data_IF_038358145639
#
_entry.id   IF_038358145639
#
_cell.length_a   1.000
_cell.length_b   1.000
_cell.length_c   1.000
_cell.angle_alpha   90.00
_cell.angle_beta   90.00
_cell.angle_gamma   90.00
#
_symmetry.space_group_name_H-M   'P 1'
#
loop_
_entity.id
_entity.type
_entity.pdbx_description
1 polymer ?
#
# COMPACT_ATOMS: atom_id res chain seq x y z
N UNK A 1 -24.21 6.54 -10.19
CA UNK A 1 -23.88 7.03 -9.38
C UNK A 1 -22.76 8.26 -9.42
N UNK A 2 -22.53 9.70 -8.74
CA UNK A 2 -22.00 10.60 -8.91
C UNK A 2 -20.58 10.33 -8.70
N UNK A 3 -19.25 10.93 -9.11
CA UNK A 3 -17.63 10.21 -8.83
C UNK A 3 -17.72 11.84 -7.66
N UNK A 4 -18.83 11.52 -6.46
CA UNK A 4 -18.53 12.16 -5.22
C UNK A 4 -18.56 10.86 -4.12
N UNK A 5 -18.34 11.84 -2.85
CA UNK A 5 -18.72 10.73 -1.57
C UNK A 5 -20.05 10.03 -1.75
N UNK A 6 -20.12 9.05 -1.80
CA UNK A 6 -20.95 8.34 -1.99
C UNK A 6 -20.77 6.77 -2.01
N UNK A 7 -21.76 5.76 -1.65
CA UNK A 7 -21.78 4.23 -1.25
C UNK A 7 -21.09 3.25 -2.11
N UNK A 8 -20.97 4.05 -3.71
CA UNK A 8 -20.97 3.12 -4.30
C UNK A 8 -19.10 3.12 -4.63
N UNK A 9 -18.57 2.04 -5.13
CA UNK A 9 -17.33 1.96 -5.71
C UNK A 9 -16.97 2.23 -6.67
N UNK A 10 -18.12 1.92 -7.27
CA UNK A 10 -18.12 2.24 -9.02
C UNK A 10 -18.78 3.79 -9.44
N UNK A 11 -18.52 4.75 -10.26
CA UNK A 11 -19.17 5.95 -10.46
C UNK A 11 -20.63 5.48 -11.55
N UNK A 12 -21.14 6.59 -12.43
CA UNK A 12 -21.71 6.29 -13.70
C UNK A 12 -21.48 5.92 -15.09
N UNK A 13 -20.13 6.63 -14.76
CA UNK A 13 -19.32 6.27 -16.01
C UNK A 13 -18.52 4.78 -16.35
N UNK A 14 -18.62 4.34 -15.08
CA UNK A 14 -17.87 3.00 -15.09
C UNK A 14 -16.29 3.07 -14.31
N UNK A 15 -16.18 4.35 -13.35
CA UNK A 15 -14.93 4.38 -13.08
C UNK A 15 -14.91 4.14 -11.84
N UNK A 16 -13.45 3.52 -10.76
CA UNK A 16 -13.31 2.63 -10.33
C UNK A 16 -13.14 4.04 -9.04
N UNK A 17 -13.58 4.41 -7.97
CA UNK A 17 -13.36 5.25 -7.02
C UNK A 17 -12.23 4.60 -5.68
N UNK A 18 -11.77 5.33 -4.93
CA UNK A 18 -10.87 4.88 -4.14
C UNK A 18 -11.40 4.23 -3.04
N UNK A 19 -12.49 3.74 -2.80
CA UNK A 19 -13.31 3.05 -2.06
C UNK A 19 -13.19 1.60 -2.84
N UNK A 20 -13.27 1.53 -4.33
CA UNK A 20 -12.81 0.08 -4.95
C UNK A 20 -11.78 -0.47 -5.17
N UNK A 21 -10.62 0.36 -4.67
CA UNK A 21 -9.18 -0.24 -5.16
C UNK A 21 -9.27 -0.39 -3.45
N UNK A 22 -9.13 0.09 -2.61
CA UNK A 22 -9.49 -0.38 -0.87
C UNK A 22 -10.13 -1.54 -0.86
N UNK A 23 -11.64 -1.83 -1.36
CA UNK A 23 -12.03 -3.70 -1.08
C UNK A 23 -11.70 -4.44 -1.53
N UNK A 24 -10.62 -3.92 -3.32
CA UNK A 24 -10.06 -5.14 -3.46
C UNK A 24 -8.81 -5.15 -2.72
N UNK A 25 -8.65 -4.55 -2.17
CA UNK A 25 -6.90 -4.98 -1.00
C UNK A 25 -7.09 -5.93 -0.05
N UNK A 26 -8.55 -5.18 0.57
CA UNK A 26 -8.83 -5.66 1.15
C UNK A 26 -9.62 -7.10 1.43
N UNK A 27 -10.31 -7.65 0.11
CA UNK A 27 -10.87 -8.90 0.03
C UNK A 27 -9.98 -9.68 -0.67
N UNK A 28 -8.28 -9.43 -0.47
CA UNK A 28 -7.43 -10.24 -1.16
C UNK A 28 -7.66 -11.88 -0.61
N UNK A 29 -7.50 -12.53 -0.91
CA UNK A 29 -7.64 -13.88 -0.07
C UNK A 29 -6.49 -14.32 0.88
N UNK A 30 -5.74 -13.57 1.05
CA UNK A 30 -4.29 -13.63 1.87
C UNK A 30 -4.40 -12.43 2.57
N UNK A 31 -4.61 -11.89 3.61
CA UNK A 31 -4.42 -10.61 3.66
C UNK A 31 -3.27 -10.66 5.17
N UNK A 32 -2.56 -9.43 5.38
CA UNK A 32 -1.81 -9.40 6.75
C UNK A 32 -2.86 -7.96 7.45
N UNK A 33 -3.36 -7.86 8.57
CA UNK A 33 -3.93 -7.34 9.50
C UNK A 33 -2.86 -6.70 10.30
N UNK A 34 -2.28 -5.63 10.76
CA UNK A 34 -1.79 -4.99 11.96
C UNK A 34 -2.68 -4.58 13.10
N UNK A 35 -2.71 -4.53 14.06
CA UNK A 35 -3.32 -3.88 14.58
C UNK A 35 -3.41 -3.64 16.33
N UNK A 36 -3.26 -2.24 16.39
CA UNK A 36 -3.26 -1.63 17.59
C UNK A 36 -3.88 -1.75 19.03
N UNK A 37 -3.59 -3.12 19.74
CA UNK A 37 -4.43 -3.34 20.90
C UNK A 37 -4.20 -2.55 22.18
N UNK A 38 -4.26 -1.30 22.60
CA UNK A 38 -3.45 -0.96 23.86
C UNK A 38 -2.20 -0.38 23.49
N UNK A 39 -1.47 -0.42 24.01
CA UNK A 39 0.45 -0.09 23.71
C UNK A 39 0.87 -1.27 22.80
N UNK A 40 0.23 -2.82 22.54
CA UNK A 40 0.77 -3.61 21.94
C UNK A 40 0.25 -3.91 20.24
N UNK A 41 1.45 -3.67 19.28
CA UNK A 41 1.39 -3.97 18.18
C UNK A 41 1.22 -5.61 17.37
N UNK A 42 -0.21 -6.02 17.50
CA UNK A 42 -0.51 -7.52 16.63
C UNK A 42 -0.78 -7.65 15.77
N UNK A 43 0.02 -8.72 14.61
CA UNK A 43 -0.13 -8.83 13.64
C UNK A 43 -0.99 -10.11 13.20
N UNK A 44 -1.99 -10.16 12.74
CA UNK A 44 -2.78 -11.19 12.05
C UNK A 44 -2.45 -11.37 10.38
N UNK A 45 -2.68 -12.69 10.76
CA UNK A 45 -2.57 -13.17 9.30
C UNK A 45 -4.30 -13.97 8.76
N UNK A 46 -4.90 -13.82 7.80
CA UNK A 46 -5.97 -13.94 7.11
C UNK A 46 -5.79 -14.75 5.95
N UNK A 47 -6.68 -15.48 6.07
CA UNK A 47 -6.89 -16.84 4.82
C UNK A 47 -8.10 -17.04 4.70
N UNK A 48 -8.85 -16.69 2.83
CA UNK A 48 -10.04 -17.23 2.44
C UNK A 48 -9.82 -18.57 1.89
N UNK A 49 -8.16 -18.94 1.45
CA UNK A 49 -8.41 -20.18 0.67
C UNK A 49 -8.95 -21.50 2.00
N UNK A 50 -9.32 -22.42 1.03
CA UNK A 50 -10.30 -23.90 1.25
C UNK A 50 -8.83 -24.56 1.94
N UNK A 51 -7.21 -24.01 1.30
CA UNK A 51 -6.03 -25.21 1.78
C UNK A 51 -5.09 -24.45 2.85
N UNK A 52 -4.62 -25.32 3.91
CA UNK A 52 -3.12 -24.84 4.64
C UNK A 52 -2.10 -24.29 3.60
N UNK A 53 -1.65 -23.62 3.81
CA UNK A 53 -0.58 -22.42 3.14
C UNK A 53 1.06 -22.76 4.56
N UNK A 54 1.74 -23.23 3.92
CA UNK A 54 3.03 -23.78 5.12
C UNK A 54 4.36 -23.08 4.29
N UNK A 55 5.45 -23.15 5.05
CA UNK A 55 6.67 -22.35 4.85
C UNK A 55 6.67 -21.26 4.65
N UNK A 56 5.37 -20.26 5.22
CA UNK A 56 5.28 -19.29 4.93
C UNK A 56 6.58 -18.08 5.84
N UNK A 57 7.35 -16.75 5.14
CA UNK A 57 7.91 -16.09 5.94
C UNK A 57 7.46 -14.74 5.84
N UNK A 58 7.13 -14.03 7.44
CA UNK A 58 6.15 -12.92 7.20
C UNK A 58 7.67 -12.10 7.81
N UNK A 59 8.31 -10.85 6.88
CA UNK A 59 8.87 -10.11 7.06
C UNK A 59 8.65 -8.54 7.24
N UNK A 60 9.13 -7.77 8.11
CA UNK A 60 8.27 -6.52 8.94
C UNK A 60 9.44 -5.27 9.46
N UNK A 61 9.13 -4.33 8.64
CA UNK A 61 10.46 -3.51 8.20
C UNK A 61 9.53 -2.16 8.90
N UNK A 62 10.28 -1.62 9.90
CA UNK A 62 9.54 -0.07 10.25
C UNK A 62 10.83 0.71 9.87
N UNK A 63 10.28 1.68 8.82
CA UNK A 63 11.25 3.11 8.24
C UNK A 63 10.21 4.25 8.69
N UNK A 64 11.04 5.12 8.22
CA UNK A 64 10.92 6.43 8.06
C UNK A 64 10.02 7.14 7.36
N UNK A 65 9.44 8.02 6.52
CA UNK A 65 8.62 8.44 5.58
C UNK A 65 10.10 9.00 4.59
N UNK A 66 11.55 9.12 4.66
CA UNK A 66 12.38 9.17 4.28
C UNK A 66 12.96 7.68 3.50
N UNK A 67 12.45 6.92 3.68
CA UNK A 67 13.02 5.16 3.79
C UNK A 67 14.16 5.11 4.42
N UNK A 68 14.14 5.42 5.44
CA UNK A 68 15.21 4.85 6.35
C UNK A 68 15.24 4.35 7.54
N UNK A 69 15.85 3.03 7.90
CA UNK A 69 15.36 2.03 8.88
C UNK A 69 15.15 2.74 9.77
N UNK A 70 14.64 2.49 11.42
CA UNK A 70 14.30 3.36 12.21
C UNK A 70 14.10 2.12 13.30
N UNK A 71 13.49 1.17 13.51
CA UNK A 71 13.93 -0.06 14.76
C UNK A 71 14.60 -1.02 13.51
N UNK A 72 13.73 -2.26 14.23
CA UNK A 72 14.41 -3.50 14.09
C UNK A 72 13.47 -3.89 12.81
N UNK A 73 14.34 -4.71 12.02
CA UNK A 73 13.76 -5.95 10.95
C UNK A 73 13.00 -7.22 12.09
N UNK A 74 11.87 -7.42 11.91
CA UNK A 74 11.34 -8.76 12.34
C UNK A 74 11.22 -9.55 11.10
N UNK A 75 11.62 -10.86 11.09
CA UNK A 75 11.44 -11.95 10.53
C UNK A 75 10.79 -13.16 11.02
N UNK A 76 9.57 -13.72 10.34
CA UNK A 76 9.10 -15.06 11.23
C UNK A 76 9.48 -16.32 9.76
N UNK A 77 10.05 -16.51 9.84
CA UNK A 77 10.13 -18.10 9.11
C UNK A 77 9.07 -19.37 9.49
N UNK A 78 9.16 -20.06 8.20
CA UNK A 78 7.85 -21.02 8.57
C UNK A 78 6.59 -21.30 9.35
N UNK A 79 6.08 -20.00 8.91
CA UNK A 79 4.75 -20.05 9.24
C UNK A 79 3.56 -20.91 8.35
N UNK A 80 3.16 -21.49 9.35
CA UNK A 80 1.77 -21.92 8.51
C UNK A 80 0.49 -21.34 8.73
N UNK A 81 -0.36 -21.26 7.94
CA UNK A 81 -1.34 -20.24 7.78
C UNK A 81 -2.68 -21.00 7.58
N UNK A 82 -3.64 -21.81 8.27
CA UNK A 82 -4.55 -22.78 8.18
C UNK A 82 -5.51 -22.02 7.04
N UNK A 83 -6.30 -23.22 6.53
CA UNK A 83 -7.47 -22.98 5.80
C UNK A 83 -8.38 -21.76 6.40
N UNK A 84 -9.38 -21.26 5.75
CA UNK A 84 -10.46 -19.98 6.22
C UNK A 84 -10.20 -19.89 7.83
N UNK A 85 -8.81 -19.20 7.79
CA UNK A 85 -8.47 -18.86 9.62
C UNK A 85 -8.59 -17.18 9.44
N UNK A 86 -8.25 -16.88 11.03
CA UNK A 86 -7.44 -15.81 11.66
C UNK A 86 -6.87 -15.75 12.50
N UNK A 87 -5.25 -15.71 12.19
CA UNK A 87 -4.40 -15.78 13.55
C UNK A 87 -3.52 -15.02 13.63
N UNK A 88 -3.03 -14.40 15.06
CA UNK A 88 -2.40 -13.48 15.50
C UNK A 88 -1.01 -14.54 15.92
N UNK A 89 -0.03 -13.92 14.75
CA UNK A 89 1.11 -14.84 14.60
C UNK A 89 2.07 -13.65 15.02
N UNK A 90 2.19 -12.58 15.58
CA UNK A 90 3.38 -11.58 16.50
C UNK A 90 1.95 -10.60 17.28
N UNK A 91 3.00 -10.36 18.53
CA UNK A 91 2.87 -9.24 19.17
C UNK A 91 4.29 -9.03 19.86
N UNK A 92 3.87 -7.52 20.05
CA UNK A 92 5.45 -6.74 20.81
C UNK A 92 4.42 -5.38 21.05
N UNK A 93 5.05 -4.91 22.10
CA UNK A 93 5.16 -3.64 22.73
C UNK A 93 5.66 -2.47 21.66
N UNK A 94 4.90 -1.36 21.37
CA UNK A 94 5.46 -0.25 20.66
C UNK A 94 7.24 -0.08 21.52
N UNK A 95 7.15 0.33 22.17
CA UNK A 95 8.67 0.38 22.76
C UNK A 95 9.60 -0.93 22.46
N UNK A 96 9.06 -2.12 22.64
CA UNK A 96 10.29 -2.95 21.79
C UNK A 96 10.42 -2.78 20.84
N UNK A 97 9.41 -2.82 20.20
CA UNK A 97 9.48 -2.36 18.37
C UNK A 97 10.30 -1.47 18.25
N UNK A 98 10.43 -0.58 18.76
CA UNK A 98 11.19 0.76 18.26
C UNK A 98 12.55 1.28 19.00
N UNK A 99 12.87 0.35 19.87
CA UNK A 99 14.53 -0.06 20.48
C UNK A 99 15.15 0.08 19.42
N UNK A 100 16.39 0.32 19.26
CA UNK A 100 16.86 1.40 20.95
C UNK A 100 17.08 2.81 20.60
N UNK A 101 15.73 2.88 19.98
CA UNK A 101 15.44 4.86 20.02
C UNK A 101 15.22 5.10 21.48
N UNK A 102 16.17 5.93 22.11
CA UNK A 102 16.11 6.82 23.44
C UNK A 102 14.85 7.85 23.29
N UNK A 103 14.07 7.93 22.28
CA UNK A 103 13.02 9.11 21.87
C UNK A 103 11.50 8.80 22.41
N UNK A 104 11.28 9.92 22.75
CA UNK A 104 9.49 9.73 22.98
C UNK A 104 8.56 8.92 21.84
N UNK A 105 8.27 8.02 22.23
CA UNK A 105 7.41 7.33 20.95
C UNK A 105 6.11 7.85 19.63
N UNK A 106 5.83 9.16 21.07
CA UNK A 106 4.83 9.94 20.15
C UNK A 106 5.37 10.70 18.52
N UNK A 107 6.04 11.33 18.69
CA UNK A 107 6.93 12.08 17.94
C UNK A 107 7.66 10.82 16.17
N UNK A 108 7.97 9.98 16.82
CA UNK A 108 8.34 8.91 15.57
C UNK A 108 6.94 8.02 15.14
N UNK A 109 6.26 7.65 15.82
CA UNK A 109 4.86 7.51 15.20
C UNK A 109 3.67 8.59 14.36
N UNK A 110 4.47 9.40 13.69
CA UNK A 110 3.72 10.10 12.94
C UNK A 110 4.93 10.55 11.59
N UNK A 111 5.95 9.70 12.09
CA UNK A 111 7.00 10.22 10.48
C UNK A 111 6.93 8.45 10.08
N UNK A 112 6.84 7.57 10.72
CA UNK A 112 6.71 6.37 10.52
C UNK A 112 5.97 4.94 9.88
N UNK A 113 6.14 4.49 8.65
CA UNK A 113 5.16 3.22 8.93
C UNK A 113 5.68 2.04 8.95
N UNK A 114 5.05 0.88 8.91
CA UNK A 114 5.47 -0.43 8.77
C UNK A 114 5.33 -1.08 7.73
N UNK A 115 6.36 -1.60 6.62
CA UNK A 115 5.67 -2.86 5.36
C UNK A 115 5.97 -4.15 6.35
N UNK A 116 5.05 -4.76 5.93
CA UNK A 116 4.84 -6.05 6.25
C UNK A 116 4.87 -6.89 5.00
N UNK A 117 5.43 -7.96 4.67
CA UNK A 117 5.04 -8.72 3.12
C UNK A 117 5.28 -10.18 3.97
N UNK A 118 4.41 -10.98 3.37
CA UNK A 118 4.77 -12.77 3.31
C UNK A 118 4.88 -12.82 2.14
N UNK A 119 5.71 -13.62 2.42
CA UNK A 119 6.18 -14.33 1.06
C UNK A 119 5.93 -16.21 1.09
N UNK A 120 6.27 -16.88 0.49
CA UNK A 120 5.74 -18.40 -0.04
C UNK A 120 7.44 -18.96 0.02
N UNK A 121 7.80 -19.93 0.01
CA UNK A 121 9.14 -20.73 0.01
C UNK A 121 10.12 -20.49 -0.99
N UNK A 122 9.44 -20.06 -2.25
CA UNK A 122 10.21 -19.53 -3.34
C UNK A 122 10.44 -18.22 -3.56
N UNK A 123 9.74 -17.28 -2.33
CA UNK A 123 10.56 -15.88 -2.35
C UNK A 123 9.07 -15.16 -2.95
N UNK A 124 8.26 -15.35 -3.49
CA UNK A 124 7.18 -14.60 -4.16
C UNK A 124 6.39 -14.30 -3.18
N UNK A 125 5.87 -12.82 -3.47
CA UNK A 125 4.81 -12.13 -2.28
C UNK A 125 3.65 -12.46 -2.47
N UNK A 126 3.57 -13.15 -1.46
CA UNK A 126 1.86 -13.64 -1.26
C UNK A 126 0.63 -12.70 -1.00
N UNK A 127 1.22 -11.65 0.22
CA UNK A 127 0.60 -10.53 0.38
C UNK A 127 1.36 -9.39 1.23
N UNK A 128 1.13 -8.54 0.61
CA UNK A 128 1.79 -7.26 1.67
C UNK A 128 0.49 -5.90 2.16
N UNK A 129 1.44 -5.54 3.30
CA UNK A 129 0.49 -4.51 3.76
C UNK A 129 1.12 -3.01 3.72
N UNK A 130 1.14 -2.22 4.56
CA UNK A 130 1.77 -0.94 5.37
C UNK A 130 1.04 -0.54 6.30
N UNK A 131 1.20 -0.58 7.71
CA UNK A 131 0.76 0.36 8.68
C UNK A 131 1.32 1.44 8.81
N UNK A 132 0.47 2.50 9.52
CA UNK A 132 0.68 3.92 9.55
C UNK A 132 0.09 3.81 11.51
N UNK A 133 0.99 4.19 12.38
CA UNK A 133 0.83 4.32 13.79
C UNK A 133 -0.53 5.27 13.92
N UNK A 134 -0.47 6.46 12.99
CA UNK A 134 -1.55 7.32 13.32
C UNK A 134 -2.61 7.47 12.19
N UNK A 135 -3.63 7.99 12.22
CA UNK A 135 -4.57 8.53 11.28
C UNK A 135 -3.76 9.26 10.16
N UNK A 136 -4.06 9.51 9.34
CA UNK A 136 -3.74 10.12 7.83
C UNK A 136 -3.73 11.43 8.04
N UNK A 137 -4.44 12.13 8.93
CA UNK A 137 -4.41 13.23 9.51
C UNK A 137 -3.44 13.86 10.52
N UNK A 138 -3.24 13.08 10.84
CA UNK A 138 -1.97 13.29 12.05
C UNK A 138 -0.67 13.05 11.77
N UNK A 139 0.07 12.39 10.39
CA UNK A 139 1.17 12.18 9.82
C UNK A 139 1.49 13.35 9.18
N UNK A 140 3.40 13.65 10.17
CA UNK A 140 3.74 14.53 9.10
C UNK A 140 4.59 14.36 8.17
N UNK A 141 3.64 14.11 6.86
CA UNK A 141 3.84 13.84 5.71
C UNK A 141 5.12 14.82 4.85
N UNK A 142 6.49 14.08 4.34
CA UNK A 142 6.98 14.93 3.44
C UNK A 142 6.49 15.69 2.42
N UNK A 143 7.20 16.75 1.91
CA UNK A 143 6.57 17.51 0.57
C UNK A 143 7.65 16.18 -0.68
N UNK A 144 7.23 15.78 -0.99
CA UNK A 144 8.09 14.74 -2.22
C UNK A 144 7.02 14.80 -3.70
N UNK A 145 8.11 14.52 -4.87
CA UNK A 145 7.77 14.34 -5.86
C UNK A 145 7.72 13.01 -6.44
N UNK A 146 6.49 12.65 -7.24
CA UNK A 146 6.31 11.54 -8.08
C UNK A 146 6.97 11.59 -9.46
N UNK A 147 7.84 10.84 -9.69
CA UNK A 147 8.52 10.64 -11.25
C UNK A 147 7.81 9.42 -11.76
N UNK A 148 7.40 9.45 -13.00
CA UNK A 148 6.53 8.90 -13.88
C UNK A 148 7.64 8.49 -15.18
N UNK A 149 7.69 7.22 -15.87
CA UNK A 149 8.02 6.77 -16.74
C UNK A 149 7.15 6.32 -17.63
N UNK A 150 6.83 6.81 -18.65
CA UNK A 150 5.49 6.46 -19.31
C UNK A 150 5.97 5.36 -20.88
N UNK A 151 5.40 4.77 -20.99
CA UNK A 151 5.30 3.39 -21.76
C UNK A 151 3.69 3.36 -23.02
N UNK A 152 3.92 3.61 -24.13
CA UNK A 152 2.33 3.44 -24.74
C UNK A 152 2.62 2.87 -25.68
N UNK A 153 1.65 1.88 -26.17
CA UNK A 153 1.61 1.30 -27.24
C UNK A 153 -0.16 1.33 -27.42
N UNK A 154 -0.95 0.73 -28.76
CA UNK A 154 -2.58 0.85 -28.78
C UNK A 154 -2.78 0.11 -27.84
N UNK A 155 -4.31 0.74 -26.60
CA UNK A 155 -5.17 0.66 -25.96
C UNK A 155 -4.32 0.02 -24.66
N UNK A 156 -3.10 0.59 -24.71
CA UNK A 156 -2.34 -0.12 -23.10
C UNK A 156 -1.16 1.00 -23.14
N UNK A 157 -1.69 1.70 -21.93
CA UNK A 157 0.03 2.46 -21.10
C UNK A 157 0.60 1.99 -19.94
N UNK A 158 1.68 1.31 -19.75
CA UNK A 158 2.42 1.36 -18.47
C UNK A 158 3.06 2.45 -17.97
N UNK A 159 2.63 2.80 -16.86
CA UNK A 159 3.74 3.71 -15.78
C UNK A 159 4.15 3.31 -15.04
N UNK A 160 5.62 3.67 -15.04
CA UNK A 160 6.69 3.07 -13.77
C UNK A 160 6.45 4.61 -12.61
N UNK A 161 6.19 4.46 -11.91
CA UNK A 161 6.23 5.43 -10.81
C UNK A 161 7.42 5.13 -9.51
N UNK A 162 7.67 6.31 -9.14
CA UNK A 162 9.48 6.27 -8.17
C UNK A 162 9.00 7.72 -7.19
N UNK A 163 9.40 7.63 -5.93
CA UNK A 163 9.29 8.56 -5.45
C UNK A 163 10.37 8.97 -4.02
N UNK A 164 11.33 9.67 -3.89
CA UNK A 164 12.48 9.52 -3.12
C UNK A 164 12.29 9.74 -1.40
N UNK A 165 10.71 10.06 -1.49
CA UNK A 165 10.44 9.57 0.25
C UNK A 165 8.43 9.03 0.03
N UNK A 166 7.82 8.98 0.86
CA UNK A 166 6.96 8.48 0.89
C UNK A 166 5.53 9.34 0.17
N UNK A 167 5.42 8.99 -0.84
CA UNK A 167 4.18 9.54 -1.72
C UNK A 167 2.84 8.69 -0.95
N UNK A 168 1.99 8.96 0.20
CA UNK A 168 0.71 8.34 0.36
C UNK A 168 -0.30 8.74 -0.19
N UNK A 169 -1.44 7.93 -0.97
CA UNK A 169 -2.80 8.10 -1.46
C UNK A 169 -2.34 8.25 -2.45
N UNK A 170 -1.21 8.12 -3.96
CA UNK A 170 -1.29 8.40 -4.70
C UNK A 170 -2.29 8.05 -5.59
N UNK A 171 -2.48 8.77 -6.27
CA UNK A 171 -4.00 9.56 -7.30
C UNK A 171 -3.30 9.67 -8.73
N UNK A 172 -3.72 8.48 -9.66
CA UNK A 172 -3.28 8.70 -11.40
C UNK A 172 -4.80 9.02 -11.56
N UNK A 173 -5.12 10.07 -12.49
CA UNK A 173 -6.11 10.69 -13.26
C UNK A 173 -5.80 10.62 -14.70
N UNK A 174 -6.63 10.51 -15.35
CA UNK A 174 -6.87 10.57 -16.86
C UNK A 174 -7.52 10.67 -17.62
N UNK A 175 -7.93 11.64 -18.23
CA UNK A 175 -9.46 12.53 -19.06
C UNK A 175 -9.95 11.50 -20.51
N UNK A 176 -9.59 10.13 -19.96
CA UNK A 176 -10.49 9.06 -20.83
C UNK A 176 -11.60 8.17 -20.12
N UNK A 177 -12.81 8.26 -20.80
CA UNK A 177 -13.84 7.72 -19.76
C UNK A 177 -13.24 6.13 -19.73
N UNK A 178 -14.18 5.41 -18.94
CA UNK A 178 -13.96 3.96 -18.96
C UNK A 178 -12.60 3.37 -19.02
N UNK A 179 -11.26 4.35 -18.50
CA UNK A 179 -10.39 3.88 -18.52
C UNK A 179 -10.00 2.77 -17.27
N UNK A 180 -9.39 1.76 -17.27
CA UNK A 180 -8.97 0.97 -16.46
C UNK A 180 -7.88 0.42 -15.94
N UNK A 181 -7.41 0.75 -14.36
CA UNK A 181 -5.87 0.96 -13.95
C UNK A 181 -5.78 -0.28 -13.15
N UNK A 182 -4.69 -1.13 -13.08
CA UNK A 182 -4.42 -2.14 -12.77
C UNK A 182 -4.41 -1.83 -10.69
N UNK A 183 -3.77 -0.83 -10.41
CA UNK A 183 -3.65 -0.44 -9.15
C UNK A 183 -4.49 1.51 -9.48
N UNK A 184 -5.03 2.06 -8.34
CA UNK A 184 -4.75 3.41 -8.09
C UNK A 184 -5.00 3.54 -6.42
N UNK A 185 -4.90 4.74 -5.84
CA UNK A 185 -4.64 5.04 -4.72
C UNK A 185 -3.87 4.24 -3.57
N UNK A 186 -2.90 4.15 -3.74
CA UNK A 186 -1.69 3.72 -3.41
C UNK A 186 -0.66 4.48 -2.76
N UNK A 187 -0.22 3.31 -1.25
CA UNK A 187 0.86 4.37 -1.01
C UNK A 187 2.50 3.99 -2.09
N UNK A 188 3.36 4.80 -2.38
CA UNK A 188 4.05 4.62 -2.98
C UNK A 188 5.39 4.85 -1.55
N UNK A 189 5.91 3.99 -1.39
CA UNK A 189 7.15 3.94 -0.97
C UNK A 189 8.32 4.68 -1.16
N UNK A 190 9.35 4.83 -0.49
CA UNK A 190 10.72 5.70 -1.06
C UNK A 190 11.26 4.45 -1.51
N UNK A 191 11.94 4.97 -2.85
CA UNK A 191 13.01 3.91 -3.50
C UNK A 191 12.27 2.48 -4.24
N UNK A 192 11.08 2.71 -3.98
CA UNK A 192 10.23 1.60 -4.37
C UNK A 192 9.80 1.90 -5.70
N UNK A 193 10.14 1.32 -6.88
CA UNK A 193 8.92 1.26 -8.23
C UNK A 193 7.76 0.37 -7.97
N UNK A 194 6.51 1.41 -8.73
CA UNK A 194 5.43 0.83 -8.72
C UNK A 194 4.88 0.71 -10.41
N UNK A 195 4.81 -0.35 -10.83
CA UNK A 195 4.01 -0.29 -12.42
C UNK A 195 2.14 -0.26 -12.03
N UNK A 196 1.82 0.95 -12.92
CA UNK A 196 0.32 0.50 -13.14
C UNK A 196 0.20 1.06 -14.56
N UNK A 197 -0.69 -0.19 -14.95
CA UNK A 197 -0.96 -0.52 -16.31
C UNK A 197 -2.58 0.31 -16.31
N UNK A 198 -2.69 0.68 -17.47
CA UNK A 198 -3.90 1.30 -17.87
C UNK A 198 -4.26 1.12 -19.40
N UNK A 199 -5.31 0.35 -19.44
CA UNK A 199 -6.17 0.17 -20.64
C UNK A 199 -7.22 1.04 -21.08
N UNK A 200 -7.29 1.28 -22.39
CA UNK A 200 -8.34 2.32 -22.86
C UNK A 200 -8.44 1.87 -24.59
N UNK A 201 -9.52 1.54 -25.27
CA UNK A 201 -9.42 1.68 -26.32
C UNK A 201 -8.79 3.19 -27.10
N UNK A 202 -9.03 3.76 -26.61
CA UNK A 202 -8.72 5.63 -26.66
C UNK A 202 -7.30 5.58 -26.66
N UNK A 203 -6.58 5.07 -25.83
CA UNK A 203 -5.03 4.98 -26.40
C UNK A 203 -4.53 4.72 -27.21
N UNK A 204 -3.61 5.36 -27.85
CA UNK A 204 -2.95 5.05 -28.91
C UNK A 204 -1.16 5.60 -28.87
N UNK A 205 -0.93 4.64 -29.86
CA UNK A 205 0.70 4.86 -29.67
C UNK A 205 1.37 5.67 -30.09
N UNK A 206 2.57 7.01 -29.47
CA UNK A 206 2.53 8.34 -29.89
C UNK A 206 1.91 9.58 -29.89
N UNK A 207 0.44 9.30 -29.25
CA UNK A 207 0.07 10.32 -28.52
C UNK A 207 0.00 10.82 -27.47
N UNK A 208 0.26 11.65 -26.93
CA UNK A 208 0.36 12.39 -25.14
C UNK A 208 -0.91 12.10 -24.62
N UNK A 209 -0.43 11.31 -23.38
CA UNK A 209 -1.67 10.78 -22.91
C UNK A 209 -1.66 12.30 -21.60
N UNK A 210 -2.44 13.54 -21.62
CA UNK A 210 -2.75 14.26 -20.45
C UNK A 210 -2.91 13.77 -19.23
N UNK A 211 -2.43 12.91 -18.30
CA UNK A 211 -1.99 12.34 -16.99
C UNK A 211 -1.77 13.22 -15.91
N UNK A 212 -2.62 13.09 -15.10
CA UNK A 212 -2.37 13.69 -13.71
C UNK A 212 -1.86 12.99 -12.50
N UNK A 213 -0.85 13.16 -11.81
CA UNK A 213 -0.47 12.32 -10.80
C UNK A 213 0.01 12.71 -9.62
N UNK A 214 -0.98 12.99 -8.21
CA UNK A 214 -1.20 13.68 -7.02
C UNK A 214 -1.12 12.40 -6.18
N UNK A 215 -0.30 12.91 -5.15
CA UNK A 215 -0.72 12.49 -4.02
C UNK A 215 -1.41 13.13 -2.51
N UNK A 216 -1.55 12.88 -1.49
CA UNK A 216 -2.46 13.40 -0.54
C UNK A 216 -1.68 14.30 0.19
N UNK A 217 -0.63 14.61 0.31
CA UNK A 217 0.54 16.24 0.71
C UNK A 217 0.31 17.34 -0.38
N UNK A 218 0.18 17.05 -1.43
CA UNK A 218 -0.08 18.03 -2.42
C UNK A 218 -1.39 18.76 -2.08
N UNK A 219 -2.39 18.34 -1.49
CA UNK A 219 -3.69 18.60 -1.12
C UNK A 219 -4.15 19.78 -0.38
N UNK A 220 -3.04 20.17 0.49
CA UNK A 220 -3.07 20.77 1.65
C UNK A 220 -1.68 21.52 1.79
N UNK A 221 -1.64 23.08 2.64
CA UNK A 221 0.15 23.68 2.68
C UNK A 221 0.58 22.66 3.65
#
# INVERSE_FOLDING_TARGET
SWPVVSWSGIDYYGNWKALHYQAKRAFAPVHINPLLEGDNLCVYLLSDHLDTREKLTLEMRLTNFAGKKVGRTVVLPSLTLPANTSQCVYRTSLTTLFFPAKRPLADDLRHCFMQLTLKDKSGHTVAETVYFFRKTKDLLLPKTTVSCKIKQKDGVCELTLLSPALAKDVFIEIPLQGARFSDNFFDLLPGERKTVVITSPQIKKGEELPLTIKHIRETYN
#
